data_IF_600918268252
#
_entry.id   IF_600918268252
#
_cell.length_a   1.000
_cell.length_b   1.000
_cell.length_c   1.000
_cell.angle_alpha   90.00
_cell.angle_beta   90.00
_cell.angle_gamma   90.00
#
_symmetry.space_group_name_H-M   'P 1'
#
loop_
_entity.id
_entity.type
_entity.pdbx_description
1 polymer ?
#
# COMPACT_ATOMS: atom_id res chain seq x y z
N UNK A 1 -9.14 20.78 8.94
CA UNK A 1 -10.52 20.52 7.48
C UNK A 1 -9.91 19.32 7.30
N UNK A 2 -11.10 18.42 6.74
CA UNK A 2 -10.65 16.96 6.68
C UNK A 2 -10.58 17.31 5.12
N UNK A 3 -9.27 16.50 4.52
CA UNK A 3 -8.82 16.75 3.23
C UNK A 3 -9.89 15.71 2.68
N UNK A 4 -11.14 16.00 1.98
CA UNK A 4 -11.90 15.36 1.10
C UNK A 4 -10.91 14.54 0.28
N UNK A 5 -10.40 13.77 0.59
CA UNK A 5 -9.31 12.35 -0.25
C UNK A 5 -10.41 11.92 -1.41
N UNK A 6 -9.46 12.61 -2.52
CA UNK A 6 -10.74 12.11 -3.58
C UNK A 6 -10.80 10.03 -4.08
N UNK A 7 -11.96 9.71 -3.52
CA UNK A 7 -12.08 8.51 -3.56
C UNK A 7 -11.91 7.74 -4.68
N UNK A 8 -11.74 8.04 -6.01
CA UNK A 8 -10.73 7.64 -7.22
C UNK A 8 -9.52 7.74 -7.28
N UNK A 9 -9.13 8.27 -6.46
CA UNK A 9 -7.33 8.34 -6.26
C UNK A 9 -7.28 7.19 -5.07
N UNK A 10 -7.67 7.23 -3.99
CA UNK A 10 -7.73 6.12 -3.25
C UNK A 10 -7.66 4.51 -3.67
N UNK A 11 -8.97 4.21 -4.81
CA UNK A 11 -9.18 3.38 -5.20
C UNK A 11 -7.45 2.47 -6.74
N UNK A 12 -7.39 4.18 -7.03
CA UNK A 12 -6.30 4.09 -7.76
C UNK A 12 -4.90 3.78 -6.74
N UNK A 13 -4.93 4.30 -5.84
CA UNK A 13 -3.84 4.01 -5.00
C UNK A 13 -4.02 2.35 -4.86
N UNK A 14 -5.16 2.31 -4.18
CA UNK A 14 -4.98 0.87 -3.57
C UNK A 14 -4.48 -0.61 -5.17
N UNK A 15 -4.80 0.05 -6.41
CA UNK A 15 -4.88 -0.98 -7.25
C UNK A 15 -3.59 -1.25 -7.68
N UNK A 16 -2.77 0.01 -7.39
CA UNK A 16 -1.52 0.25 -7.89
C UNK A 16 -0.71 -0.38 -6.54
N UNK A 17 -0.27 -0.56 -5.38
CA UNK A 17 -0.64 -0.97 -4.22
C UNK A 17 -0.16 -2.71 -4.33
N UNK A 18 -1.90 -3.14 -4.93
CA UNK A 18 -2.23 -4.17 -4.67
C UNK A 18 -0.96 -5.18 -5.76
N UNK A 19 -0.59 -3.87 -6.78
CA UNK A 19 -0.09 -5.06 -7.67
C UNK A 19 1.42 -4.68 -7.99
N UNK A 20 1.94 -4.01 -7.29
CA UNK A 20 3.72 -3.86 -6.85
C UNK A 20 3.92 -4.94 -5.94
N UNK A 21 2.67 -5.44 -4.82
CA UNK A 21 2.85 -6.35 -3.64
C UNK A 21 2.64 -8.10 -4.35
N UNK A 22 1.84 -7.82 -5.23
CA UNK A 22 1.52 -9.01 -5.68
C UNK A 22 2.38 -10.41 -6.05
N UNK A 23 4.10 -9.68 -6.40
CA UNK A 23 5.22 -10.72 -6.61
C UNK A 23 5.87 -10.87 -5.03
N UNK A 24 5.50 -10.31 -4.08
CA UNK A 24 5.68 -10.22 -2.97
C UNK A 24 4.91 -11.37 -1.62
N UNK A 25 4.04 -10.95 -1.63
CA UNK A 25 3.13 -11.37 -0.30
C UNK A 25 1.22 -12.05 -0.80
N UNK A 26 0.68 -12.56 -0.52
CA UNK A 26 -0.42 -12.79 -0.62
C UNK A 26 -1.29 -11.83 -0.44
N UNK A 27 -1.98 -11.08 -1.90
CA UNK A 27 -2.62 -9.56 -1.85
C UNK A 27 -4.38 -10.47 -1.84
N UNK A 28 -4.40 -11.43 -1.82
CA UNK A 28 -6.25 -12.18 -1.88
C UNK A 28 -6.72 -11.59 -0.57
N UNK A 29 -6.37 -11.87 0.29
CA UNK A 29 -6.59 -11.26 1.57
C UNK A 29 -6.51 -9.89 2.12
N UNK A 30 -5.96 -8.58 1.37
CA UNK A 30 -6.46 -7.72 1.33
C UNK A 30 -7.32 -6.89 0.99
N UNK A 31 -7.68 -5.86 1.97
CA UNK A 31 -8.92 -4.98 1.89
C UNK A 31 -8.97 -3.46 1.57
N UNK A 32 -9.43 -2.77 1.09
CA UNK A 32 -9.67 -1.23 1.66
C UNK A 32 -10.83 -1.32 1.99
N UNK A 33 -10.77 -0.72 3.19
CA UNK A 33 -12.11 -0.31 4.22
C UNK A 33 -11.93 1.49 4.35
N UNK A 34 -12.90 2.06 4.91
CA UNK A 34 -13.00 3.48 5.46
C UNK A 34 -13.92 3.37 6.82
N UNK A 35 -13.25 4.26 7.52
CA UNK A 35 -13.74 4.74 8.67
C UNK A 35 -14.42 5.72 8.65
N UNK A 36 -15.16 5.80 9.67
CA UNK A 36 -16.56 6.93 10.05
C UNK A 36 -16.56 8.24 9.21
N UNK A 37 -14.89 8.66 9.42
CA UNK A 37 -14.97 9.98 9.23
C UNK A 37 -14.03 9.91 7.79
N UNK A 38 -14.21 8.87 6.98
CA UNK A 38 -14.04 8.99 5.54
C UNK A 38 -12.21 8.55 5.30
N UNK A 39 -11.83 7.97 6.63
CA UNK A 39 -10.12 7.40 6.13
C UNK A 39 -9.98 6.48 5.65
N UNK A 40 -9.73 6.55 4.52
CA UNK A 40 -8.90 5.14 3.72
C UNK A 40 -8.20 4.46 4.71
N UNK A 41 -8.08 2.81 4.99
CA UNK A 41 -6.99 1.71 6.11
C UNK A 41 -6.83 0.36 3.90
N UNK A 42 -5.74 -0.05 4.37
CA UNK A 42 -5.03 -0.97 4.10
C UNK A 42 -5.16 -2.18 5.32
N UNK A 43 -6.38 -2.97 4.89
CA UNK A 43 -6.14 -4.55 5.74
C UNK A 43 -5.98 -5.61 5.32
N UNK A 44 -4.99 -6.19 6.38
CA UNK A 44 -4.68 -7.80 5.90
C UNK A 44 -5.06 -8.56 7.53
N UNK A 45 -4.85 -9.87 7.27
CA UNK A 45 -4.52 -10.78 9.13
C UNK A 45 -3.90 -10.20 9.68
N UNK A 46 -2.80 -9.60 9.54
CA UNK A 46 -1.98 -9.07 10.64
C UNK A 46 -1.66 -7.88 10.84
N UNK A 47 -2.08 -7.12 9.95
CA UNK A 47 -2.18 -5.14 9.96
C UNK A 47 -3.05 -4.82 9.07
N UNK A 48 -2.94 -4.00 9.99
CA UNK A 48 -4.10 -2.35 9.34
C UNK A 48 -3.46 -1.00 8.91
N UNK A 49 -3.10 -0.58 8.01
CA UNK A 49 -2.15 0.86 8.02
C UNK A 49 -3.40 2.11 7.05
N UNK A 50 -3.46 3.30 7.51
CA UNK A 50 -3.84 4.16 6.70
C UNK A 50 -3.31 4.73 5.20
N UNK A 51 -4.23 4.25 4.42
CA UNK A 51 -3.70 4.98 2.93
C UNK A 51 -3.52 6.22 2.93
N UNK A 52 -2.40 7.04 2.54
CA UNK A 52 -1.92 7.92 2.20
C UNK A 52 -2.41 8.10 0.95
N UNK A 53 -3.03 8.57 -0.12
CA UNK A 53 -3.22 9.10 -1.44
C UNK A 53 -2.56 10.31 -1.98
N UNK A 54 -1.34 10.48 -1.09
CA UNK A 54 -0.31 11.34 -1.61
C UNK A 54 0.76 10.55 -2.79
N UNK A 55 0.86 11.08 -3.93
CA UNK A 55 1.31 10.65 -5.18
C UNK A 55 3.00 10.45 -4.94
N UNK A 56 3.51 11.35 -3.92
CA UNK A 56 5.02 11.24 -3.63
C UNK A 56 5.26 10.62 -2.48
N UNK A 57 4.10 10.23 -1.53
CA UNK A 57 4.26 9.14 -0.72
C UNK A 57 4.12 7.85 -1.21
N UNK A 58 3.50 7.37 -2.12
CA UNK A 58 3.51 6.34 -2.59
C UNK A 58 4.57 6.02 -3.54
N UNK A 59 5.33 7.04 -4.10
CA UNK A 59 6.51 6.54 -4.92
C UNK A 59 7.71 6.22 -4.05
N UNK A 60 7.63 7.31 -3.09
CA UNK A 60 9.04 6.74 -1.86
C UNK A 60 8.37 5.39 -1.23
N UNK A 61 7.30 4.66 -0.69
CA UNK A 61 7.39 3.78 -0.15
C UNK A 61 7.51 2.68 -1.12
N UNK A 62 7.23 3.18 -2.54
CA UNK A 62 7.55 1.80 -3.97
C UNK A 62 9.00 1.80 -4.02
N UNK A 63 9.69 3.02 -3.64
CA UNK A 63 11.04 2.74 -4.08
C UNK A 63 12.13 2.37 -2.43
N UNK A 64 11.55 2.46 -1.26
CA UNK A 64 12.00 1.79 -0.12
C UNK A 64 11.50 0.51 -0.20
N UNK A 65 10.59 -0.41 -0.63
CA UNK A 65 10.01 -1.53 -0.56
C UNK A 65 10.96 -2.29 -2.00
N UNK A 66 10.95 -1.73 -2.69
CA UNK A 66 12.23 -2.62 -4.12
C UNK A 66 13.41 -2.17 -3.48
N UNK A 67 13.81 -1.44 -2.67
CA UNK A 67 15.11 -1.66 -1.78
C UNK A 67 15.57 -2.78 -0.75
N UNK A 68 14.48 -2.88 0.24
CA UNK A 68 13.95 -4.24 0.95
C UNK A 68 14.38 -4.86 0.46
N UNK A 69 13.48 -5.46 -0.55
CA UNK A 69 13.57 -6.64 -1.49
C UNK A 69 14.58 -7.12 -2.08
N UNK A 70 14.95 -6.12 -2.92
CA UNK A 70 16.25 -6.47 -3.47
C UNK A 70 17.65 -6.76 -2.44
N UNK A 71 17.54 -6.04 -1.40
CA UNK A 71 18.25 -6.30 -0.46
C UNK A 71 18.09 -8.05 0.21
N UNK A 72 17.29 -8.52 0.25
CA UNK A 72 16.74 -9.85 1.28
C UNK A 72 16.68 -11.01 -0.37
N UNK A 73 16.67 -10.25 -1.06
CA UNK A 73 16.93 -11.08 -2.17
C UNK A 73 18.36 -11.22 -2.43
N UNK A 74 18.97 -10.63 -2.34
CA UNK A 74 20.40 -10.46 -2.89
C UNK A 74 21.31 -11.49 -1.25
N UNK A 75 20.58 -11.56 -0.40
CA UNK A 75 21.50 -12.30 0.73
C UNK A 75 20.75 -13.28 1.02
N UNK A 76 19.74 -13.77 0.22
CA UNK A 76 19.34 -15.34 -0.03
C UNK A 76 19.76 -15.89 -1.59
N UNK A 77 20.94 -15.15 -2.55
CA UNK A 77 21.69 -15.98 -3.44
C UNK A 77 23.19 -16.37 -2.71
N UNK A 78 23.12 -16.98 -1.90
CA UNK A 78 24.33 -18.30 -1.84
C UNK A 78 23.80 -19.19 -1.47
#
# INVERSE_FOLDING_TARGET
MASTQNVGQIFNTFHHLLKDLEPFVDVKEMRLTFDKDGQAFLVAPDFSEPIQSDPKIHRLLREEMHQIIARHRSIRGE
#
